data_IF_997672802918
#
_entry.id   IF_997672802918
#
_cell.length_a   1.000
_cell.length_b   1.000
_cell.length_c   1.000
_cell.angle_alpha   90.00
_cell.angle_beta   90.00
_cell.angle_gamma   90.00
#
_symmetry.space_group_name_H-M   'P 1'
#
loop_
_entity.id
_entity.type
_entity.pdbx_description
1 polymer ?
#
# COMPACT_ATOMS: atom_id res chain seq x y z
N UNK A 1 -26.56 17.39 -18.31
CA UNK A 1 -25.24 17.72 -18.74
C UNK A 1 -24.33 18.05 -17.86
N UNK A 2 -22.98 17.98 -18.21
CA UNK A 2 -21.96 17.92 -17.50
C UNK A 2 -21.52 19.29 -17.66
N UNK A 3 -21.26 20.34 -16.58
CA UNK A 3 -20.38 20.99 -15.68
C UNK A 3 -19.49 21.31 -15.39
N UNK A 4 -18.59 22.37 -15.12
CA UNK A 4 -17.21 22.42 -14.36
C UNK A 4 -17.93 22.07 -12.72
N UNK A 5 -18.96 22.37 -12.26
CA UNK A 5 -19.49 21.88 -10.93
C UNK A 5 -19.60 20.62 -10.69
N UNK A 6 -19.76 19.48 -11.72
CA UNK A 6 -19.83 18.43 -11.69
C UNK A 6 -19.66 17.66 -10.70
N UNK A 7 -19.78 17.15 -9.84
CA UNK A 7 -19.32 16.07 -8.89
C UNK A 7 -18.79 14.58 -9.39
N UNK A 8 -17.22 14.27 -9.41
CA UNK A 8 -16.45 13.01 -10.19
C UNK A 8 -15.91 12.09 -8.80
N UNK A 9 -16.63 10.82 -9.26
CA UNK A 9 -15.33 9.93 -8.86
C UNK A 9 -14.16 10.05 -9.43
N UNK A 10 -13.04 10.80 -8.71
CA UNK A 10 -11.43 10.64 -9.12
C UNK A 10 -10.90 9.47 -9.83
N UNK A 11 -11.85 7.88 -8.73
CA UNK A 11 -10.89 6.62 -9.32
C UNK A 11 -9.63 6.96 -8.35
N UNK A 12 -8.85 6.43 -9.23
CA UNK A 12 -7.16 6.61 -8.99
C UNK A 12 -6.42 7.44 -9.06
N UNK A 13 -7.26 8.69 -10.29
CA UNK A 13 -6.46 9.78 -9.78
C UNK A 13 -5.97 10.51 -8.61
N UNK A 14 -7.58 9.76 -7.80
CA UNK A 14 -7.39 10.12 -6.24
C UNK A 14 -5.94 10.13 -5.41
N UNK A 15 -4.92 9.00 -6.06
CA UNK A 15 -3.56 8.85 -5.38
C UNK A 15 -2.90 9.85 -5.38
N UNK A 16 -2.84 10.84 -6.54
CA UNK A 16 -2.24 12.15 -6.29
C UNK A 16 -2.50 12.81 -4.73
N UNK A 17 -3.84 12.52 -4.33
CA UNK A 17 -3.73 13.42 -3.37
C UNK A 17 -3.37 12.82 -1.65
N UNK A 18 -3.05 11.34 -1.63
CA UNK A 18 -2.55 10.39 -0.86
C UNK A 18 -1.42 10.83 -0.73
N UNK A 19 -0.34 10.66 -2.07
CA UNK A 19 0.89 10.89 -2.06
C UNK A 19 1.39 12.73 -2.22
N UNK A 20 0.20 13.68 -1.87
CA UNK A 20 0.99 14.83 -1.28
C UNK A 20 0.79 14.59 0.15
N UNK A 21 0.31 14.12 0.67
CA UNK A 21 0.10 13.58 2.04
C UNK A 21 1.38 13.38 2.78
N UNK A 22 1.77 12.16 2.09
CA UNK A 22 2.30 11.24 2.54
C UNK A 22 4.07 12.39 2.24
N UNK A 23 3.99 12.96 1.30
CA UNK A 23 5.26 13.74 1.20
C UNK A 23 5.28 15.09 2.19
N UNK A 24 3.97 15.13 2.40
CA UNK A 24 4.33 16.96 3.59
C UNK A 24 4.81 15.94 4.88
N UNK A 25 4.23 14.49 5.60
CA UNK A 25 5.33 14.05 6.59
C UNK A 25 6.74 13.69 5.85
N UNK A 26 7.06 13.71 4.80
CA UNK A 26 8.53 13.59 4.76
C UNK A 26 8.72 15.10 4.69
N UNK A 27 8.29 16.63 4.39
CA UNK A 27 9.00 17.07 4.77
C UNK A 27 9.11 17.59 5.95
N UNK A 28 7.75 17.53 7.46
CA UNK A 28 8.17 17.54 8.75
C UNK A 28 8.81 16.68 9.29
N UNK A 29 9.68 16.05 8.25
CA UNK A 29 10.69 14.70 9.15
C UNK A 29 10.28 13.49 9.48
N UNK A 30 8.87 13.18 9.69
CA UNK A 30 8.19 12.19 10.39
C UNK A 30 8.44 11.15 9.72
N UNK A 31 8.52 10.76 8.67
CA UNK A 31 9.11 9.94 7.63
C UNK A 31 9.70 9.86 6.82
N UNK A 32 10.76 9.50 5.83
CA UNK A 32 11.86 9.44 4.88
C UNK A 32 11.07 8.63 3.46
N UNK A 33 11.39 8.79 2.38
CA UNK A 33 11.80 8.09 1.41
C UNK A 33 12.03 6.58 0.85
N UNK A 34 13.45 7.04 1.96
CA UNK A 34 14.05 5.88 1.58
C UNK A 34 14.89 4.77 2.46
N UNK A 35 14.26 5.50 3.70
CA UNK A 35 14.19 4.37 4.85
C UNK A 35 13.16 3.22 4.79
N UNK A 36 13.27 2.12 5.81
CA UNK A 36 12.62 1.30 5.52
C UNK A 36 11.24 1.68 6.28
N UNK A 37 9.93 1.26 5.65
CA UNK A 37 8.57 1.93 6.12
C UNK A 37 8.03 0.77 7.01
N UNK A 38 8.56 -0.29 7.82
CA UNK A 38 8.58 -1.01 8.47
C UNK A 38 8.01 0.10 10.26
N UNK A 39 9.09 0.89 10.55
CA UNK A 39 8.97 1.50 11.81
C UNK A 39 7.33 2.44 11.73
N UNK A 40 6.86 2.37 10.51
CA UNK A 40 5.13 3.04 10.53
C UNK A 40 4.81 1.64 10.39
N UNK A 41 4.99 1.10 9.67
CA UNK A 41 4.13 -0.25 8.72
C UNK A 41 4.54 -1.40 8.95
N UNK A 42 4.40 -2.15 10.16
CA UNK A 42 4.99 -3.33 10.63
C UNK A 42 4.44 -4.30 10.05
N UNK A 43 3.64 -4.26 9.54
CA UNK A 43 2.84 -5.60 8.78
C UNK A 43 3.30 -5.87 7.54
N UNK A 44 3.61 -4.82 7.32
CA UNK A 44 4.92 -4.89 5.46
C UNK A 44 6.26 -5.65 5.98
N UNK A 45 6.85 -5.86 7.19
CA UNK A 45 7.85 -6.21 7.77
C UNK A 45 8.28 -8.01 7.12
N UNK A 46 7.09 -8.79 7.56
CA UNK A 46 7.38 -10.35 7.33
C UNK A 46 6.70 -10.83 5.82
N UNK A 47 6.03 -9.44 5.00
CA UNK A 47 5.62 -10.08 4.32
C UNK A 47 6.53 -11.11 3.10
N UNK A 48 6.24 -12.48 2.81
CA UNK A 48 7.11 -13.23 2.01
C UNK A 48 6.85 -12.89 0.52
N UNK A 49 8.15 -13.45 -0.10
CA UNK A 49 7.93 -13.68 -1.53
C UNK A 49 6.78 -14.69 -2.10
N UNK A 50 6.29 -14.81 -2.94
CA UNK A 50 5.45 -15.90 -3.80
C UNK A 50 5.65 -16.21 -5.07
N UNK A 51 5.52 -17.35 -5.34
CA UNK A 51 5.77 -17.56 -6.99
C UNK A 51 4.81 -19.03 -6.60
N UNK A 52 4.54 -19.32 -7.98
CA UNK A 52 3.41 -20.08 -8.61
C UNK A 52 4.22 -21.78 -8.61
N UNK A 53 3.96 -22.66 -7.81
CA UNK A 53 4.77 -23.81 -7.32
C UNK A 53 4.86 -24.50 -8.91
N UNK A 54 5.67 -25.69 -9.01
CA UNK A 54 5.12 -26.93 -9.59
C UNK A 54 4.93 -28.13 -8.97
N UNK A 55 4.53 -29.27 -9.67
CA UNK A 55 3.87 -30.44 -9.02
C UNK A 55 3.04 -30.25 -7.81
N UNK A 56 3.60 -31.21 -6.71
CA UNK A 56 2.54 -30.63 -5.39
C UNK A 56 2.14 -30.29 -4.81
N UNK A 57 3.10 -28.78 -4.80
CA UNK A 57 2.83 -27.79 -4.13
C UNK A 57 2.70 -26.45 -5.06
N UNK A 58 1.00 -25.94 -4.53
CA UNK A 58 0.99 -25.16 -5.56
C UNK A 58 1.25 -23.55 -5.62
N UNK A 59 1.98 -23.37 -4.04
CA UNK A 59 2.50 -22.07 -3.94
C UNK A 59 3.98 -22.26 -3.15
N UNK A 60 5.09 -21.85 -3.48
CA UNK A 60 6.30 -21.26 -2.91
C UNK A 60 6.84 -20.63 -2.48
N UNK A 61 7.07 -20.20 -1.12
CA UNK A 61 7.71 -18.73 -0.38
C UNK A 61 9.00 -18.51 -0.13
N UNK A 62 9.38 -17.55 -0.17
CA UNK A 62 10.63 -17.51 0.48
C UNK A 62 10.74 -15.92 1.48
N UNK A 63 11.94 -15.71 1.97
CA UNK A 63 11.84 -14.30 2.84
C UNK A 63 12.32 -13.31 1.55
N UNK A 64 12.04 -11.67 1.76
CA UNK A 64 12.69 -10.73 0.97
C UNK A 64 13.95 -10.76 1.69
N UNK A 65 14.85 -10.05 0.40
CA UNK A 65 16.13 -9.59 1.13
C UNK A 65 16.01 -8.20 1.24
N UNK A 66 14.82 -7.73 0.17
CA UNK A 66 15.25 -5.88 0.47
C UNK A 66 13.88 -5.48 1.01
N UNK A 67 13.91 -4.15 2.29
CA UNK A 67 12.84 -3.47 2.63
C UNK A 67 12.48 -2.88 1.61
N UNK A 68 10.86 -2.69 1.48
CA UNK A 68 9.78 -1.51 1.31
C UNK A 68 10.09 -0.08 2.11
N UNK A 69 10.26 0.46 1.18
CA UNK A 69 10.23 1.98 1.43
C UNK A 69 9.00 3.01 0.65
N UNK A 70 8.74 3.95 1.10
CA UNK A 70 7.80 4.74 1.40
C UNK A 70 7.87 5.13 -0.55
N UNK A 71 9.18 4.81 -1.16
CA UNK A 71 9.42 5.48 -2.39
C UNK A 71 8.75 4.16 -3.06
N UNK A 72 8.89 2.81 -2.31
CA UNK A 72 8.31 1.94 -3.58
C UNK A 72 7.13 1.79 -3.29
N UNK A 73 6.07 2.28 -1.88
CA UNK A 73 5.10 2.55 -2.23
C UNK A 73 4.47 3.65 -3.29
N UNK A 74 5.11 4.47 -3.53
CA UNK A 74 5.03 5.90 -3.96
C UNK A 74 4.83 5.40 -5.49
N UNK A 75 5.69 4.69 -6.12
CA UNK A 75 6.07 4.52 -7.37
C UNK A 75 5.75 2.95 -7.76
N UNK A 76 5.13 2.27 -7.09
CA UNK A 76 4.74 0.92 -7.41
C UNK A 76 5.67 -0.21 -7.44
N UNK A 77 6.58 0.06 -7.10
CA UNK A 77 7.60 -1.03 -6.84
C UNK A 77 8.06 -1.70 -6.10
N UNK A 78 7.18 -1.85 -4.78
CA UNK A 78 6.62 -2.68 -3.43
C UNK A 78 6.57 -4.15 -3.61
N UNK A 79 6.85 -4.74 -4.30
CA UNK A 79 6.49 -6.51 -4.89
C UNK A 79 5.15 -6.43 -4.46
N UNK A 80 4.44 -5.62 -4.00
CA UNK A 80 2.63 -5.81 -3.74
C UNK A 80 2.19 -5.94 -5.17
N UNK A 81 1.21 -6.37 -5.01
CA UNK A 81 0.57 -6.45 -6.39
C UNK A 81 -1.16 -6.89 -6.18
N UNK A 82 -2.16 -6.00 -7.09
CA UNK A 82 -3.70 -6.60 -7.28
C UNK A 82 -3.77 -7.88 -7.21
N UNK A 83 -5.20 -8.14 -6.81
CA UNK A 83 -6.05 -9.28 -6.92
C UNK A 83 -5.89 -10.26 -8.59
N UNK A 84 -5.71 -8.80 -9.35
CA UNK A 84 -5.62 -9.95 -10.97
C UNK A 84 -4.25 -10.32 -11.26
N UNK A 85 -3.48 -10.07 -10.19
CA UNK A 85 -1.86 -10.86 -10.79
C UNK A 85 -2.10 -12.12 -10.37
N UNK A 86 -1.46 -12.88 -11.14
CA UNK A 86 -1.52 -14.75 -11.10
C UNK A 86 -1.47 -15.31 -9.94
N UNK A 87 -0.23 -15.12 -9.07
CA UNK A 87 0.01 -15.42 -8.18
C UNK A 87 -0.31 -15.06 -6.75
N UNK A 88 -1.39 -14.01 -7.03
CA UNK A 88 -1.97 -13.65 -5.88
C UNK A 88 -3.62 -13.97 -6.09
N UNK A 89 -4.06 -13.68 -7.34
CA UNK A 89 -5.39 -14.40 -7.33
C UNK A 89 -5.49 -15.57 -7.23
N UNK A 90 -4.78 -16.44 -7.18
CA UNK A 90 -4.58 -18.00 -7.20
C UNK A 90 -4.57 -18.26 -5.86
N UNK A 91 -3.66 -17.63 -5.25
CA UNK A 91 -3.47 -17.31 -3.67
C UNK A 91 -4.46 -17.04 -3.12
N UNK A 92 -5.24 -16.34 -3.30
CA UNK A 92 -6.81 -16.20 -3.03
C UNK A 92 -7.78 -16.83 -2.81
N UNK A 93 -7.61 -17.60 -4.07
CA UNK A 93 -8.92 -18.46 -4.46
C UNK A 93 -8.62 -19.85 -3.98
N UNK A 94 -7.55 -20.27 -3.05
CA UNK A 94 -6.56 -20.57 -2.41
C UNK A 94 -7.76 -20.91 -1.00
N UNK A 95 -7.80 -22.00 0.02
CA UNK A 95 -8.19 -22.08 1.46
C UNK A 95 -7.49 -21.06 2.18
N UNK A 96 -7.93 -19.90 2.08
CA UNK A 96 -6.75 -19.19 2.61
C UNK A 96 -7.35 -18.32 4.09
N UNK A 97 -8.84 -19.62 4.71
CA UNK A 97 -8.93 -19.80 6.03
C UNK A 97 -8.10 -20.37 7.24
N UNK A 98 -6.81 -20.36 6.81
CA UNK A 98 -5.51 -20.31 7.28
C UNK A 98 -5.05 -18.76 8.09
N UNK A 99 -5.33 -17.64 6.94
CA UNK A 99 -5.03 -16.37 7.68
C UNK A 99 -5.51 -16.12 8.64
N UNK A 100 -4.92 -16.21 9.48
CA UNK A 100 -5.32 -15.96 11.30
C UNK A 100 -5.31 -14.29 10.84
N UNK A 101 -5.94 -13.63 11.19
CA UNK A 101 -6.59 -12.15 11.18
C UNK A 101 -6.89 -11.72 12.77
N UNK A 102 -5.92 -10.97 13.50
CA UNK A 102 -6.75 -10.57 15.10
C UNK A 102 -7.62 -9.39 14.81
N UNK A 103 -9.00 -9.92 15.43
CA UNK A 103 -10.08 -9.38 15.17
C UNK A 103 -10.60 -7.75 15.03
N UNK A 104 -9.06 -6.92 15.70
CA UNK A 104 -8.66 -5.68 16.09
C UNK A 104 -8.13 -4.90 14.68
N UNK A 105 -7.40 -5.65 14.00
CA UNK A 105 -6.67 -5.73 12.94
C UNK A 105 -7.27 -4.90 11.92
N UNK A 106 -6.87 -3.21 11.29
CA UNK A 106 -7.28 -2.51 10.36
C UNK A 106 -7.92 -2.99 9.25
N UNK A 107 -9.13 -2.58 8.60
CA UNK A 107 -10.10 -3.46 7.60
C UNK A 107 -8.76 -3.23 6.06
N UNK A 108 -7.82 -2.41 6.09
CA UNK A 108 -6.72 -1.82 4.93
C UNK A 108 -5.46 -3.24 5.04
N UNK A 109 -5.38 -3.96 6.48
CA UNK A 109 -4.14 -4.53 6.68
C UNK A 109 -4.89 -5.89 6.81
N UNK A 110 -6.05 -5.93 6.81
CA UNK A 110 -6.57 -7.02 6.54
C UNK A 110 -6.94 -7.67 5.24
N UNK A 111 -7.18 -6.55 4.67
CA UNK A 111 -7.42 -6.69 2.75
C UNK A 111 -5.92 -6.99 2.25
N UNK A 112 -5.17 -6.51 2.53
CA UNK A 112 -4.19 -5.95 1.63
C UNK A 112 -2.72 -6.33 1.87
N UNK A 113 -2.59 -7.63 3.60
CA UNK A 113 -1.57 -8.02 3.61
C UNK A 113 -1.26 -9.06 3.37
N UNK A 114 -0.84 -9.46 1.42
CA UNK A 114 -0.58 -10.29 0.58
C UNK A 114 0.51 -10.28 0.43
N UNK A 115 1.41 -11.86 0.13
CA UNK A 115 2.65 -11.93 -0.13
C UNK A 115 3.12 -10.76 -1.43
N UNK A 116 4.96 -10.32 -1.61
CA UNK A 116 5.15 -10.07 -2.54
C UNK A 116 5.40 -10.85 -3.47
N UNK A 117 5.28 -10.51 -5.01
CA UNK A 117 5.62 -11.04 -6.36
C UNK A 117 6.96 -10.85 -6.63
N UNK A 118 7.61 -9.57 -6.12
CA UNK A 118 9.34 -9.49 -6.48
C UNK A 118 9.92 -8.88 -5.41
N UNK A 119 11.08 -8.65 -5.33
CA UNK A 119 11.99 -7.71 -4.40
C UNK A 119 11.75 -6.22 -4.35
N UNK A 120 11.26 -5.78 -3.46
CA UNK A 120 10.66 -4.51 -3.35
C UNK A 120 12.15 -3.41 -4.04
N UNK A 121 11.74 -2.60 -5.38
CA UNK A 121 12.89 -2.11 -5.96
C UNK A 121 12.97 -2.61 -7.31
N UNK A 122 12.89 -4.33 -7.36
CA UNK A 122 13.54 -5.15 -8.98
C UNK A 122 12.41 -4.97 -9.38
N UNK A 123 11.15 -4.32 -9.59
CA UNK A 123 10.29 -4.63 -10.21
C UNK A 123 8.86 -3.56 -10.48
N UNK A 124 8.04 -3.48 -11.35
CA UNK A 124 7.01 -2.55 -11.32
C UNK A 124 5.47 -3.45 -11.07
N UNK A 125 4.64 -3.05 -10.48
CA UNK A 125 3.40 -3.87 -10.85
C UNK A 125 1.88 -2.75 -9.98
N UNK A 126 1.25 -2.54 -10.53
CA UNK A 126 0.05 -1.51 -10.40
C UNK A 126 -0.36 -2.61 -9.21
N UNK A 127 -0.60 -1.81 -8.17
CA UNK A 127 -0.94 -2.70 -6.78
C UNK A 127 -2.20 -1.56 -6.07
N UNK A 128 -1.98 -2.10 -4.39
CA UNK A 128 -3.20 -1.17 -3.64
C UNK A 128 -2.25 -1.05 -2.70
N UNK A 129 -1.29 -0.12 -2.69
CA UNK A 129 0.40 0.34 -2.22
C UNK A 129 -0.63 1.85 -1.82
N UNK A 130 -1.15 2.77 -2.48
CA UNK A 130 -1.63 3.55 -2.06
C UNK A 130 -2.38 3.52 -0.31
N UNK A 131 -3.26 2.20 -0.42
CA UNK A 131 -3.87 2.07 0.61
C UNK A 131 -2.56 2.22 1.97
N UNK A 132 -1.71 1.16 1.97
CA UNK A 132 -0.93 1.21 2.71
C UNK A 132 0.07 2.72 2.77
N UNK A 133 0.15 3.76 1.90
CA UNK A 133 0.52 5.28 2.09
C UNK A 133 -0.42 6.00 2.90
N UNK A 134 -1.86 5.53 3.04
CA UNK A 134 -2.98 5.54 3.40
C UNK A 134 -2.72 5.66 5.24
N UNK A 135 -1.96 4.68 5.65
CA UNK A 135 -2.21 4.45 6.84
C UNK A 135 -0.78 4.87 7.52
N UNK A 136 0.68 5.43 7.53
CA UNK A 136 1.15 6.78 8.04
C UNK A 136 0.87 7.92 7.77
N UNK A 137 -0.01 8.32 6.81
CA UNK A 137 -0.95 9.62 6.98
C UNK A 137 -1.56 9.39 8.29
N UNK A 138 -2.31 8.59 8.78
CA UNK A 138 -3.36 8.54 9.88
C UNK A 138 -2.76 8.07 10.51
N UNK A 139 -1.79 7.33 11.51
CA UNK A 139 -1.13 7.34 12.14
C UNK A 139 -0.22 8.22 12.55
N UNK A 140 0.70 9.01 11.86
CA UNK A 140 1.14 10.00 12.33
C UNK A 140 0.97 11.76 12.18
N UNK A 141 0.08 11.68 11.78
CA UNK A 141 -1.23 12.84 11.60
C UNK A 141 -1.65 13.04 12.82
N UNK A 142 -1.13 14.62 13.42
CA UNK A 142 -1.66 15.00 14.48
C UNK A 142 -2.97 15.23 15.01
N UNK A 143 -4.08 15.39 13.49
CA UNK A 143 -5.08 15.64 13.54
C UNK A 143 -6.01 14.66 12.54
N UNK A 144 -7.21 14.15 12.25
CA UNK A 144 -7.51 13.30 11.48
C UNK A 144 -7.43 13.19 10.64
N UNK A 145 -7.09 12.12 9.30
CA UNK A 145 -6.68 11.87 8.15
C UNK A 145 -7.86 12.94 6.94
N UNK A 146 -8.72 13.45 7.59
CA UNK A 146 -9.79 14.48 7.12
C UNK A 146 -9.11 15.88 7.19
N UNK A 147 -8.34 16.07 8.49
CA UNK A 147 -7.31 17.65 8.07
C UNK A 147 -6.22 17.62 7.74
N UNK A 148 -5.19 16.81 7.27
CA UNK A 148 -4.74 16.58 6.01
C UNK A 148 -4.79 16.65 5.21
N UNK A 149 -6.10 16.08 4.58
CA UNK A 149 -6.38 15.91 3.51
C UNK A 149 -7.59 17.18 2.98
N UNK A 150 -7.61 18.01 3.93
CA UNK A 150 -8.39 19.50 3.76
C UNK A 150 -7.43 20.31 4.35
N UNK A 151 -6.08 20.10 4.91
CA UNK A 151 -4.87 21.09 4.63
C UNK A 151 -4.40 20.84 3.48
N UNK A 152 -4.31 19.84 2.41
CA UNK A 152 -3.80 19.50 1.20
C UNK A 152 -4.62 20.42 0.08
N UNK A 153 -5.95 20.49 0.23
CA UNK A 153 -6.68 20.73 -0.48
C UNK A 153 -6.51 22.48 -0.48
N UNK A 154 -7.12 22.30 0.78
CA UNK A 154 -7.33 23.81 0.62
C UNK A 154 -6.04 25.20 0.78
N UNK A 155 -4.87 24.52 -0.13
CA UNK A 155 -3.52 25.36 0.39
C UNK A 155 -3.04 25.72 -1.15
N UNK A 156 -4.59 24.97 -2.31
CA UNK A 156 -4.25 25.51 -3.73
C UNK A 156 -4.97 26.40 -3.91
N UNK A 157 -5.57 27.00 -3.09
CA UNK A 157 -6.98 28.42 -3.25
C UNK A 157 -6.05 29.68 -3.22
N UNK A 158 -4.57 29.89 -2.92
CA UNK A 158 -4.24 31.39 -2.52
C UNK A 158 -4.02 31.88 -3.99
#
# INVERSE_FOLDING_TARGET
>A
MLDSESTSILGSAGKFITHIAALKLVEQGAITLDEPIFRHLLELESLPLITLGSGNEQFSFSPVTKKITLRHLLSHTSGLASDRNPPISEYLSSDVSKIRIEPDTPPIVKRFSMPLIFEPGEGIAYDHSTYWTQLPVYRLGENSSTDIFRSILLTVSA
#
